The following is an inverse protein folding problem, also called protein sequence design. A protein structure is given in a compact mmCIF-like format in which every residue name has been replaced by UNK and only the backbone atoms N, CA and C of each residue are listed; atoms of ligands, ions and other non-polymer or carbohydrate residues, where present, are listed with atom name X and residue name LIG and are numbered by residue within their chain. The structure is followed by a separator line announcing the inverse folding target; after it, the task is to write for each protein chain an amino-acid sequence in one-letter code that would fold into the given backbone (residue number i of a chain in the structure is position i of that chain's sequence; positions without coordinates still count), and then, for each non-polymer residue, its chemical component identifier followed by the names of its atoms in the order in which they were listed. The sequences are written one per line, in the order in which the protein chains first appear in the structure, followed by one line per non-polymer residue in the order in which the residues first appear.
data_IF_396498735352
#
_entry.id   IF_396498735352
#
_cell.length_a   1.000
_cell.length_b   1.000
_cell.length_c   1.000
_cell.angle_alpha   90.00
_cell.angle_beta   90.00
_cell.angle_gamma   90.00
#
_symmetry.space_group_name_H-M   'P 1'
#
loop_
_entity.id
_entity.type
_entity.pdbx_description
1 polymer ?
#
# COMPACT_ATOMS: atom_id res chain seq x y z
N UNK A 1 -29.36 4.92 24.90
CA UNK A 1 -28.03 4.57 24.73
C UNK A 1 -27.22 3.49 23.60
N UNK A 2 -28.66 2.69 23.14
CA UNK A 2 -28.41 1.55 22.03
C UNK A 2 -27.92 2.53 19.97
N UNK A 3 -28.57 3.46 20.67
CA UNK A 3 -28.48 4.26 18.91
C UNK A 3 -26.89 4.89 19.26
N UNK A 4 -26.32 5.50 20.10
CA UNK A 4 -24.76 5.76 20.09
C UNK A 4 -24.02 4.47 19.70
N UNK A 5 -24.59 3.46 20.36
CA UNK A 5 -23.27 2.21 20.33
C UNK A 5 -24.02 1.87 18.46
N UNK A 6 -25.00 1.55 18.08
CA UNK A 6 -25.21 0.94 16.46
C UNK A 6 -24.54 2.37 15.51
N UNK A 7 -24.65 3.52 16.08
CA UNK A 7 -23.85 4.42 14.96
C UNK A 7 -22.07 4.34 15.17
N UNK A 8 -21.54 4.05 16.65
CA UNK A 8 -20.15 4.04 16.49
C UNK A 8 -19.58 2.52 15.86
N UNK A 9 -20.68 1.52 16.00
CA UNK A 9 -20.23 0.25 15.30
C UNK A 9 -20.39 0.76 13.72
N UNK A 10 -21.64 1.21 13.50
CA UNK A 10 -21.74 1.72 11.85
C UNK A 10 -20.17 3.02 11.58
N UNK A 11 -19.65 3.07 12.61
CA UNK A 11 -18.66 3.93 11.83
C UNK A 11 -17.65 2.70 11.31
N UNK A 12 -17.29 2.46 12.63
CA UNK A 12 -16.06 1.15 12.52
C UNK A 12 -16.95 0.29 11.09
N UNK A 13 -17.72 -0.12 10.72
CA UNK A 13 -17.64 -0.82 9.40
C UNK A 13 -17.41 -0.02 8.42
N UNK A 14 -17.85 1.16 8.14
CA UNK A 14 -17.41 1.91 7.06
C UNK A 14 -16.41 2.54 6.86
N UNK A 15 -15.11 2.81 8.26
CA UNK A 15 -13.70 2.42 8.09
C UNK A 15 -12.95 1.52 8.12
N UNK A 16 -13.54 0.17 7.61
CA UNK A 16 -13.14 -1.19 7.18
C UNK A 16 -13.33 -1.24 5.88
N UNK A 17 -14.44 -0.98 5.17
CA UNK A 17 -14.71 -1.03 4.16
C UNK A 17 -13.88 0.01 3.07
N UNK A 18 -13.48 1.42 3.78
CA UNK A 18 -13.26 2.37 2.98
C UNK A 18 -11.83 1.66 3.04
N UNK A 19 -11.11 1.43 4.21
CA UNK A 19 -9.64 0.82 3.98
C UNK A 19 -9.40 -0.12 3.38
N UNK A 20 -10.52 -1.56 2.68
CA UNK A 20 -10.10 -2.51 2.31
C UNK A 20 -10.63 -2.12 0.65
N UNK A 21 -11.07 -1.05 0.15
CA UNK A 21 -11.19 -0.52 -1.21
C UNK A 21 -9.63 -0.17 -1.97
N UNK A 22 -9.07 0.50 -0.45
CA UNK A 22 -7.73 1.09 -0.39
C UNK A 22 -6.26 -0.12 -0.27
N UNK A 23 -6.92 -1.34 -0.63
CA UNK A 23 -5.97 -2.17 -0.41
C UNK A 23 -4.81 -2.48 0.74
N UNK A 24 -5.83 -2.02 2.08
CA UNK A 24 -5.15 -2.03 3.04
C UNK A 24 -6.10 -3.38 4.04
N UNK A 25 -5.16 -3.62 5.31
CA UNK A 25 -6.17 -4.76 5.63
C UNK A 25 -7.57 -4.29 6.20
N UNK A 26 -8.41 -4.40 5.85
CA UNK A 26 -10.01 -4.76 6.97
C UNK A 26 -9.95 -4.34 7.83
N UNK A 27 -9.28 -5.78 8.39
CA UNK A 27 -9.78 -6.42 9.83
C UNK A 27 -9.25 -5.16 10.67
N UNK A 28 -7.66 -4.96 10.44
CA UNK A 28 -7.14 -3.79 11.05
C UNK A 28 -7.47 -2.58 11.21
N UNK A 29 -7.92 -1.99 10.36
CA UNK A 29 -8.34 -0.78 10.36
C UNK A 29 -9.99 -0.71 10.61
N UNK A 30 -11.02 -1.96 10.89
CA UNK A 30 -12.26 -2.11 11.89
C UNK A 30 -11.77 -2.25 13.34
N UNK A 31 -10.64 -2.48 13.41
CA UNK A 31 -10.15 -2.78 14.90
C UNK A 31 -10.15 -0.58 15.52
N UNK A 32 -8.98 -0.26 14.71
CA UNK A 32 -8.84 1.18 14.49
C UNK A 32 -10.19 1.82 14.92
N UNK A 33 -10.93 1.79 13.65
CA UNK A 33 -12.18 2.28 13.92
C UNK A 33 -12.99 2.36 15.34
N UNK A 34 -12.82 0.68 15.93
CA UNK A 34 -13.49 0.38 16.80
C UNK A 34 -12.72 1.60 18.27
N UNK A 35 -11.35 1.89 18.25
CA UNK A 35 -10.69 2.51 19.15
C UNK A 35 -10.84 3.70 18.95
N UNK A 36 -10.80 4.07 17.55
CA UNK A 36 -10.88 6.14 17.24
C UNK A 36 -11.64 6.63 16.94
N UNK A 37 -13.17 5.80 16.37
CA UNK A 37 -13.98 6.30 15.78
C UNK A 37 -14.15 6.56 14.87
N UNK A 38 -14.26 8.31 14.53
CA UNK A 38 -14.14 9.39 13.26
C UNK A 38 -12.96 9.59 13.06
N UNK A 39 -11.71 9.24 13.87
CA UNK A 39 -10.47 9.57 13.26
C UNK A 39 -9.94 8.80 12.75
N UNK A 40 -10.41 7.31 12.96
CA UNK A 40 -9.97 6.50 11.75
C UNK A 40 -10.35 6.20 10.79
N UNK A 41 -11.57 7.04 10.26
CA UNK A 41 -12.19 7.51 8.85
C UNK A 41 -11.24 7.93 8.23
N UNK A 42 -11.47 9.80 9.38
CA UNK A 42 -10.69 10.49 8.17
C UNK A 42 -9.32 10.22 7.80
N UNK A 43 -8.29 9.42 8.62
CA UNK A 43 -7.27 8.59 8.62
C UNK A 43 -7.05 8.23 7.09
N UNK A 44 -7.96 7.05 7.08
CA UNK A 44 -8.28 6.34 5.88
C UNK A 44 -8.52 6.93 4.49
N UNK A 45 -9.11 8.08 4.80
CA UNK A 45 -9.73 9.00 3.42
C UNK A 45 -8.25 9.45 3.05
N UNK A 46 -7.37 10.44 4.19
CA UNK A 46 -6.30 11.18 3.73
C UNK A 46 -5.07 10.11 3.01
N UNK A 47 -5.37 9.49 3.10
CA UNK A 47 -4.37 8.14 3.01
C UNK A 47 -4.45 8.06 1.45
N UNK A 48 -3.27 8.11 0.70
CA UNK A 48 -3.35 7.60 -0.49
C UNK A 48 -4.16 5.98 -0.99
N UNK A 49 -4.33 5.56 -1.55
CA UNK A 49 -4.63 4.37 -2.01
C UNK A 49 -3.02 3.41 -1.97
N UNK A 50 -3.59 1.85 -1.46
CA UNK A 50 -1.88 1.66 -1.34
C UNK A 50 -2.15 0.59 -2.77
N UNK A 51 -1.37 0.89 -4.02
CA UNK A 51 -1.34 0.15 -4.88
C UNK A 51 -1.35 -0.95 -4.70
N UNK A 52 -1.55 -2.42 -4.59
CA UNK A 52 -1.33 -3.81 -3.71
C UNK A 52 -0.33 -3.91 -4.59
N UNK A 53 0.92 -4.43 -4.00
CA UNK A 53 1.71 -5.23 -4.69
C UNK A 53 1.96 -5.30 -6.33
N UNK A 54 1.97 -4.11 -6.54
CA UNK A 54 2.22 -3.70 -8.14
C UNK A 54 3.92 -3.08 -8.66
N UNK A 55 4.19 -2.92 -7.65
CA UNK A 55 5.59 -2.25 -7.15
C UNK A 55 6.56 -3.17 -6.90
N UNK A 56 6.04 -4.37 -6.18
CA UNK A 56 7.15 -5.43 -5.82
C UNK A 56 7.69 -5.87 -7.04
N UNK A 57 9.06 -5.46 -7.22
CA UNK A 57 10.00 -6.03 -8.11
C UNK A 57 9.76 -7.17 -8.54
N UNK A 58 8.87 -7.55 -9.52
CA UNK A 58 8.92 -8.99 -10.46
C UNK A 58 9.77 -8.99 -11.33
N UNK A 59 10.56 -9.82 -11.47
CA UNK A 59 11.32 -10.34 -12.53
C UNK A 59 10.96 -9.82 -14.35
N UNK A 60 9.78 -9.23 -14.22
CA UNK A 60 9.43 -8.75 -15.38
C UNK A 60 9.13 -7.17 -15.34
N UNK A 61 9.74 -6.33 -14.19
CA UNK A 61 9.67 -4.62 -13.80
C UNK A 61 11.28 -5.18 -13.75
N UNK A 62 12.04 -6.12 -12.75
CA UNK A 62 13.39 -5.40 -12.78
C UNK A 62 14.34 -6.65 -13.31
N UNK A 63 15.64 -6.18 -13.36
CA UNK A 63 16.81 -7.47 -13.63
C UNK A 63 17.44 -7.12 -12.81
N UNK A 64 18.74 -8.31 -12.57
CA UNK A 64 20.21 -8.26 -11.53
C UNK A 64 20.53 -7.06 -12.80
N UNK A 65 21.40 -6.32 -12.27
CA UNK A 65 23.05 -5.65 -12.62
C UNK A 65 23.86 -6.88 -12.90
N UNK A 66 25.03 -6.70 -13.80
CA UNK A 66 25.84 -8.00 -14.16
C UNK A 66 27.03 -7.50 -13.06
N UNK A 67 27.17 -6.27 -12.91
CA UNK A 67 28.68 -5.87 -12.15
C UNK A 67 28.14 -5.99 -10.65
N UNK A 68 27.33 -5.55 -10.35
CA UNK A 68 26.66 -4.87 -8.80
C UNK A 68 26.00 -6.08 -8.48
N UNK A 69 25.00 -6.65 -8.94
CA UNK A 69 24.18 -7.70 -8.85
C UNK A 69 22.82 -7.20 -7.65
N UNK A 70 22.92 -5.50 -8.06
CA UNK A 70 21.75 -4.84 -7.05
C UNK A 70 20.19 -4.94 -8.44
N UNK A 71 19.27 -4.89 -7.70
CA UNK A 71 17.97 -4.89 -8.86
C UNK A 71 17.93 -3.31 -9.73
N UNK A 72 17.67 -3.34 -10.65
CA UNK A 72 17.44 -1.93 -11.30
C UNK A 72 16.34 -2.61 -12.53
N UNK A 73 15.70 -1.19 -13.02
CA UNK A 73 14.39 -1.48 -13.64
C UNK A 73 14.78 -2.08 -15.20
N UNK A 74 14.57 -2.92 -15.83
CA UNK A 74 14.74 -3.82 -16.95
C UNK A 74 14.90 -2.93 -17.95
N UNK A 75 14.44 -1.86 -18.20
CA UNK A 75 14.85 -0.67 -19.16
C UNK A 75 15.71 0.40 -18.69
N UNK A 76 16.13 0.03 -17.82
CA UNK A 76 17.29 1.07 -17.28
C UNK A 76 18.33 0.74 -18.03
N UNK A 77 18.83 2.12 -18.61
CA UNK A 77 20.24 2.20 -19.39
C UNK A 77 21.95 1.97 -18.80
N UNK A 78 21.27 2.40 -17.40
CA UNK A 78 22.43 2.71 -16.75
C UNK A 78 22.20 2.76 -15.60
N UNK A 79 22.82 1.55 -14.62
CA UNK A 79 22.82 1.36 -13.01
C UNK A 79 23.17 2.69 -11.98
N UNK A 80 21.79 2.63 -11.35
CA UNK A 80 22.21 3.57 -10.48
C UNK A 80 23.24 3.47 -9.44
N UNK A 81 23.53 2.36 -8.86
CA UNK A 81 24.85 2.45 -7.85
C UNK A 81 25.92 1.83 -8.70
N UNK A 82 26.36 1.24 -9.93
CA UNK A 82 27.31 0.83 -10.00
C UNK A 82 27.67 1.96 -11.44
N UNK A 83 26.84 2.27 -12.08
CA UNK A 83 26.62 3.31 -13.48
C UNK A 83 27.44 2.52 -14.34
N UNK A 84 27.44 0.75 -14.38
CA UNK A 84 27.66 0.27 -15.31
C UNK A 84 26.63 0.49 -16.84
N UNK A 85 26.70 0.38 -18.18
CA UNK A 85 25.90 0.55 -19.32
C UNK A 85 25.18 -0.94 -18.95
N UNK A 86 23.92 -0.99 -19.44
CA UNK A 86 22.50 -2.25 -19.26
C UNK A 86 21.94 -1.81 -20.79
N UNK A 87 21.66 -2.99 -21.39
CA UNK A 87 20.95 -4.02 -22.76
C UNK A 87 19.81 -3.39 -21.95
N UNK A 88 18.80 -2.75 -22.22
CA UNK A 88 17.50 -2.84 -21.60
C UNK A 88 16.67 -4.13 -22.33
N UNK A 89 16.36 -5.00 -21.90
CA UNK A 89 15.67 -6.73 -22.15
C UNK A 89 13.83 -5.85 -22.54
#
# INVERSE_FOLDING_TARGET
MEVWLVLWIGFAILTAMAASSRGRSGFGWFVLGLLFGIFALLAVLVLPRRNGDSDAPTPDTHVRCPDCQELVLKEARVCKHCHCRLVPQ
#
